data_IF_530785165218
#
_entry.id   IF_530785165218
#
_cell.length_a   1.000
_cell.length_b   1.000
_cell.length_c   1.000
_cell.angle_alpha   90.00
_cell.angle_beta   90.00
_cell.angle_gamma   90.00
#
_symmetry.space_group_name_H-M   'P 1'
#
loop_
_entity.id
_entity.type
_entity.pdbx_description
1 polymer ?
#
# COMPACT_ATOMS: atom_id res chain seq x y z
N UNK A 1 -8.86 -17.25 24.10
CA UNK A 1 -9.33 -16.18 23.53
C UNK A 1 -8.83 -16.02 21.57
N UNK A 2 -10.19 -16.83 20.95
CA UNK A 2 -9.67 -16.36 19.23
C UNK A 2 -9.29 -15.13 19.31
N UNK A 3 -7.95 -14.81 18.88
CA UNK A 3 -7.78 -13.17 18.14
C UNK A 3 -8.79 -13.03 17.30
N UNK A 4 -9.25 -11.88 17.13
CA UNK A 4 -10.81 -11.57 15.79
C UNK A 4 -9.93 -11.52 14.90
N UNK A 5 -10.13 -12.27 13.79
CA UNK A 5 -9.45 -12.36 12.46
C UNK A 5 -9.25 -10.74 11.56
N UNK A 6 -8.18 -10.11 11.80
CA UNK A 6 -7.65 -8.84 11.61
C UNK A 6 -7.49 -8.61 10.41
N UNK A 7 -7.63 -7.69 9.79
CA UNK A 7 -7.85 -7.48 8.42
C UNK A 7 -6.50 -7.49 7.72
N UNK A 8 -6.35 -8.20 6.09
CA UNK A 8 -5.36 -7.82 5.86
C UNK A 8 -5.58 -6.37 5.03
N UNK A 9 -4.24 -5.62 5.01
CA UNK A 9 -4.01 -3.98 4.96
C UNK A 9 -3.36 -4.18 4.01
N UNK A 10 -3.40 -3.17 2.60
CA UNK A 10 -2.92 -2.77 1.94
C UNK A 10 -2.48 -0.82 2.14
N UNK A 11 -1.22 -0.70 1.66
CA UNK A 11 -0.86 0.90 1.76
C UNK A 11 -0.15 1.10 0.59
N UNK A 12 -0.97 2.11 -0.19
CA UNK A 12 -0.57 2.45 -1.42
C UNK A 12 -0.01 4.19 -0.53
N UNK A 13 1.48 4.35 -1.13
CA UNK A 13 2.05 5.62 -0.34
C UNK A 13 2.51 5.36 0.94
N UNK A 14 2.94 3.80 0.94
CA UNK A 14 3.29 3.96 2.10
C UNK A 14 4.97 4.54 3.04
N UNK A 15 5.66 5.00 1.96
CA UNK A 15 6.73 5.60 2.24
C UNK A 15 7.02 7.35 2.44
N UNK A 16 5.77 8.11 2.41
CA UNK A 16 4.92 9.20 1.80
C UNK A 16 5.05 9.72 3.82
N UNK A 17 4.68 10.74 4.46
CA UNK A 17 4.99 11.12 5.63
C UNK A 17 4.02 10.62 6.26
N UNK A 18 2.88 10.61 5.99
CA UNK A 18 1.55 9.98 6.73
C UNK A 18 1.46 8.31 5.98
N UNK A 19 2.01 7.51 5.52
CA UNK A 19 2.36 6.18 5.13
C UNK A 19 3.05 5.54 5.91
N UNK A 20 4.20 6.25 6.55
CA UNK A 20 5.30 5.99 7.26
C UNK A 20 4.73 4.98 8.89
N UNK A 21 3.69 5.92 9.45
CA UNK A 21 3.54 6.23 10.69
C UNK A 21 2.01 5.17 10.32
N UNK A 22 1.33 5.12 9.19
CA UNK A 22 0.22 3.97 8.93
C UNK A 22 0.79 2.65 8.77
N UNK A 23 2.01 2.48 8.13
CA UNK A 23 2.63 1.06 7.82
C UNK A 23 2.90 0.25 9.32
N UNK A 24 3.98 1.34 9.83
CA UNK A 24 4.18 0.84 11.45
C UNK A 24 3.02 0.21 12.37
N UNK A 25 1.96 1.78 12.65
CA UNK A 25 0.41 1.47 13.00
C UNK A 25 0.49 0.19 12.83
N UNK A 26 0.28 -0.26 11.84
CA UNK A 26 -0.50 -1.05 10.94
C UNK A 26 0.19 -2.42 11.62
N UNK A 27 1.41 -2.49 11.28
CA UNK A 27 2.53 -3.95 11.81
C UNK A 27 2.41 -3.82 13.33
N UNK A 28 2.66 -3.00 14.10
CA UNK A 28 3.14 -2.71 15.55
C UNK A 28 1.53 -3.56 16.05
N UNK A 29 0.12 -2.96 15.60
CA UNK A 29 -1.25 -3.76 16.24
C UNK A 29 -1.26 -4.78 15.03
N UNK A 30 -0.60 -5.51 14.82
CA UNK A 30 -0.54 -6.91 14.69
C UNK A 30 -1.32 -7.49 13.01
N UNK A 31 -1.46 -6.47 11.94
CA UNK A 31 -2.16 -6.93 11.04
C UNK A 31 -1.51 -6.89 9.98
N UNK A 32 -2.01 -8.37 9.16
CA UNK A 32 -0.99 -8.66 7.97
C UNK A 32 -1.11 -7.16 6.93
N UNK A 33 0.40 -6.69 6.59
CA UNK A 33 0.53 -5.39 6.27
C UNK A 33 1.05 -5.45 4.85
N UNK A 34 0.28 -4.93 3.75
CA UNK A 34 1.26 -4.73 2.17
C UNK A 34 1.10 -3.75 1.94
N UNK A 35 2.33 -3.15 1.58
CA UNK A 35 3.09 -1.84 0.38
C UNK A 35 3.05 -1.94 -0.40
N UNK A 36 2.45 -0.93 -1.38
CA UNK A 36 2.59 -0.95 -2.75
C UNK A 36 3.43 -0.07 -3.28
N UNK A 37 4.85 -0.75 -3.49
CA UNK A 37 5.92 -0.10 -4.24
C UNK A 37 6.33 -0.08 -5.88
N UNK A 38 6.84 0.99 -6.11
CA UNK A 38 6.93 1.73 -7.76
C UNK A 38 8.44 0.93 -7.80
N UNK A 39 8.55 -0.13 -8.66
CA UNK A 39 10.35 -0.67 -8.76
C UNK A 39 10.83 0.88 -9.05
N UNK A 40 10.90 1.67 -9.45
CA UNK A 40 11.64 3.19 -9.55
C UNK A 40 11.62 3.42 -8.96
N UNK A 41 11.38 3.59 -7.98
CA UNK A 41 11.56 3.96 -6.32
C UNK A 41 12.30 3.26 -5.54
N UNK A 42 12.96 1.83 -5.34
CA UNK A 42 13.91 1.27 -5.21
C UNK A 42 15.53 1.88 -6.15
N UNK A 43 15.22 2.35 -7.03
CA UNK A 43 16.52 2.77 -7.93
C UNK A 43 16.48 4.13 -7.81
N UNK A 44 15.38 4.84 -7.80
CA UNK A 44 16.02 6.50 -7.73
C UNK A 44 15.88 6.81 -6.33
N UNK A 45 15.91 6.61 -5.54
CA UNK A 45 15.53 6.76 -4.16
C UNK A 45 15.78 5.86 -3.16
N UNK A 46 17.56 6.15 -2.75
CA UNK A 46 17.69 5.71 -1.66
C UNK A 46 17.61 5.55 -0.36
N UNK A 47 16.82 7.25 0.18
CA UNK A 47 15.90 6.82 1.94
C UNK A 47 14.71 6.37 1.27
N UNK A 48 14.03 6.48 0.16
CA UNK A 48 12.59 5.40 0.25
C UNK A 48 13.07 4.06 0.30
N UNK A 49 13.69 3.61 -0.64
CA UNK A 49 14.77 2.43 0.10
C UNK A 49 15.08 1.80 0.82
N UNK A 50 15.94 2.38 1.66
CA UNK A 50 15.71 2.26 3.28
C UNK A 50 14.92 1.79 3.86
N UNK A 51 13.44 2.86 3.93
CA UNK A 51 12.36 2.85 4.51
C UNK A 51 11.53 1.32 3.87
N UNK A 52 11.74 1.26 2.87
CA UNK A 52 10.60 -0.12 2.15
C UNK A 52 11.46 -1.54 2.82
N UNK A 53 12.87 -1.24 3.15
CA UNK A 53 13.85 -2.44 3.68
C UNK A 53 13.31 -2.63 5.11
N UNK A 54 13.17 -1.10 5.57
CA UNK A 54 13.03 -1.31 7.40
C UNK A 54 11.37 -1.63 7.71
N UNK A 55 10.74 -1.70 6.88
CA UNK A 55 9.40 -2.16 6.32
C UNK A 55 8.98 -3.53 6.00
N UNK A 56 10.00 -3.87 5.37
CA UNK A 56 10.09 -5.34 4.99
C UNK A 56 10.73 -6.43 6.39
N UNK A 57 11.46 -5.64 6.58
CA UNK A 57 12.52 -6.53 7.88
C UNK A 57 11.85 -6.08 9.29
N UNK A 58 10.78 -5.14 9.18
CA UNK A 58 9.61 -5.57 10.06
C UNK A 58 8.10 -6.46 10.33
N UNK A 59 8.28 -7.28 8.90
CA UNK A 59 7.49 -7.96 8.56
C UNK A 59 6.03 -7.42 7.55
N UNK A 60 6.29 -6.52 6.72
CA UNK A 60 5.58 -6.06 5.72
C UNK A 60 6.05 -6.81 4.41
N UNK A 61 4.57 -7.24 3.61
CA UNK A 61 4.69 -7.33 2.40
C UNK A 61 4.67 -6.77 1.48
N UNK A 62 5.64 -6.68 0.96
CA UNK A 62 6.30 -5.31 -0.40
C UNK A 62 5.58 -5.99 -1.78
N UNK A 63 4.47 -5.38 -2.09
CA UNK A 63 4.22 -5.60 -3.68
C UNK A 63 4.67 -4.97 -4.65
N UNK A 64 5.17 -5.08 -5.63
CA UNK A 64 5.50 -4.08 -6.85
C UNK A 64 4.11 -3.83 -7.87
N UNK A 65 4.00 -2.63 -8.01
CA UNK A 65 2.88 -1.98 -9.09
C UNK A 65 3.21 -0.74 -8.91
N UNK A 66 2.08 -0.64 -9.80
CA UNK A 66 1.89 1.21 -10.46
C UNK A 66 0.11 1.83 -10.22
N UNK A 67 0.42 2.81 -10.16
CA UNK A 67 -1.02 3.45 -10.11
C UNK A 67 -2.17 3.52 -11.48
N UNK A 68 -1.02 3.37 -12.17
CA UNK A 68 -0.88 3.84 -14.08
C UNK A 68 -1.15 2.32 -14.67
N UNK A 69 -0.45 1.01 -13.81
CA UNK A 69 -0.69 -0.34 -14.17
C UNK A 69 -2.02 -0.79 -13.56
N UNK A 70 -3.45 -1.12 -13.89
CA UNK A 70 -4.97 -1.58 -13.32
C UNK A 70 -4.14 -3.04 -13.04
N UNK A 71 -4.00 -3.88 -13.92
CA UNK A 71 -3.93 -5.22 -13.43
C UNK A 71 -2.55 -5.27 -12.20
N UNK A 72 -1.69 -4.92 -12.47
CA UNK A 72 -1.01 -4.69 -11.18
C UNK A 72 -1.93 -4.48 -9.77
N UNK A 73 -2.62 -3.19 -9.50
CA UNK A 73 -3.29 -2.69 -8.86
C UNK A 73 -4.56 -3.69 -8.54
N UNK A 74 -5.35 -4.32 -9.23
CA UNK A 74 -6.46 -5.16 -9.05
C UNK A 74 -5.36 -7.00 -8.54
N UNK A 75 -4.27 -7.02 -8.87
CA UNK A 75 -3.74 -8.51 -7.95
C UNK A 75 -3.27 -7.69 -6.78
N UNK A 76 -2.93 -6.57 -6.46
CA UNK A 76 -2.43 -6.82 -5.02
C UNK A 76 -3.64 -6.37 -4.49
N UNK A 77 -5.02 -6.08 -4.89
CA UNK A 77 -6.49 -5.56 -3.83
C UNK A 77 -7.14 -7.01 -4.02
N UNK A 78 -6.96 -7.67 -4.75
CA UNK A 78 -7.48 -9.33 -4.51
C UNK A 78 -6.45 -9.94 -3.18
N UNK A 79 -5.47 -9.68 -2.70
CA UNK A 79 -4.79 -10.13 -1.50
C UNK A 79 -5.32 -9.41 -0.22
N UNK A 80 -5.76 -8.52 -0.02
CA UNK A 80 -6.27 -7.61 1.34
C UNK A 80 -7.70 -7.68 1.06
N UNK A 81 -8.18 -6.82 2.39
CA UNK A 81 -9.35 -6.89 2.87
C UNK A 81 -9.71 -5.41 3.03
N UNK A 82 -8.66 -4.36 2.96
CA UNK A 82 -8.74 -3.02 3.16
C UNK A 82 -7.36 -2.27 2.25
N UNK A 83 -7.82 -1.08 2.02
CA UNK A 83 -6.56 -0.76 1.32
C UNK A 83 -7.09 0.87 1.74
N UNK A 84 -5.48 1.14 1.90
CA UNK A 84 -5.64 3.05 2.55
C UNK A 84 -4.52 3.32 1.44
N UNK A 85 -4.92 4.71 0.99
CA UNK A 85 -4.45 5.83 -0.03
C UNK A 85 -3.76 6.83 0.96
N UNK A 86 -2.63 7.37 1.06
CA UNK A 86 -1.61 8.27 2.21
C UNK A 86 -0.43 8.79 0.94
N UNK A 87 -1.41 8.83 -0.61
CA UNK A 87 -1.03 9.30 -1.57
C UNK A 87 -0.63 11.34 -0.97
N UNK A 88 0.62 11.68 -1.65
CA UNK A 88 0.38 12.87 -1.92
C UNK A 88 -0.39 13.91 -2.86
N UNK A 89 -0.97 14.87 -2.58
CA UNK A 89 -1.40 15.62 -3.56
C UNK A 89 -1.01 16.95 -3.92
N UNK A 90 0.52 16.66 -4.03
CA UNK A 90 0.76 18.10 -4.29
C UNK A 90 0.61 18.59 -5.84
N UNK A 91 -0.42 17.83 -6.92
CA UNK A 91 -0.44 18.51 -7.96
C UNK A 91 -2.25 17.41 -8.22
N UNK A 92 -3.26 18.36 -8.82
CA UNK A 92 -4.13 17.61 -9.16
C UNK A 92 -4.53 16.46 -9.72
N UNK A 93 -3.56 15.71 -10.70
CA UNK A 93 -3.25 15.07 -11.11
C UNK A 93 -3.34 13.94 -10.18
N UNK A 94 -2.66 13.93 -9.52
CA UNK A 94 -2.57 12.90 -8.40
C UNK A 94 -3.49 12.62 -7.46
N UNK A 95 -4.77 13.48 -7.25
CA UNK A 95 -5.62 13.21 -6.96
C UNK A 95 -6.44 12.15 -7.86
N UNK A 96 -6.88 12.90 -9.44
CA UNK A 96 -7.34 12.56 -10.28
C UNK A 96 -6.64 10.80 -10.65
N UNK A 97 -5.92 10.50 -10.14
CA UNK A 97 -5.14 9.27 -10.03
C UNK A 97 -5.50 8.12 -9.40
N UNK A 98 -6.01 8.42 -7.78
CA UNK A 98 -7.04 8.10 -7.01
C UNK A 98 -8.24 7.17 -8.18
N UNK A 99 -8.71 7.65 -8.68
CA UNK A 99 -9.71 7.13 -9.55
C UNK A 99 -9.39 5.28 -10.04
N UNK A 100 -8.25 5.73 -10.35
CA UNK A 100 -7.64 3.93 -10.93
C UNK A 100 -7.92 3.08 -9.48
N UNK A 101 -7.59 3.58 -8.46
CA UNK A 101 -7.42 2.72 -6.70
C UNK A 101 -8.97 1.93 -7.05
N UNK A 102 -9.32 3.09 -7.07
CA UNK A 102 -11.23 2.79 -7.05
C UNK A 102 -11.80 2.01 -7.73
N UNK A 103 -11.40 2.07 -9.13
CA UNK A 103 -11.85 1.19 -9.93
C UNK A 103 -11.17 -0.49 -10.15
N UNK A 104 -10.25 -0.33 -9.55
CA UNK A 104 -9.71 -1.51 -9.12
C UNK A 104 -10.04 -1.95 -8.43
N UNK A 105 -9.94 -1.34 -7.25
CA UNK A 105 -10.74 -2.25 -5.80
C UNK A 105 -12.38 -2.45 -6.35
N UNK A 106 -12.91 -1.96 -7.49
CA UNK A 106 -14.71 -2.33 -7.96
C UNK A 106 -14.24 -3.31 -8.33
N UNK A 107 -13.42 -3.60 -9.56
CA UNK A 107 -13.09 -5.41 -9.81
C UNK A 107 -13.10 -6.06 -9.26
N UNK A 108 -11.76 -5.60 -8.28
CA UNK A 108 -11.05 -7.35 -7.10
C UNK A 108 -12.58 -7.69 -6.36
N UNK A 109 -13.33 -6.28 -5.99
CA UNK A 109 -14.89 -7.13 -5.42
C UNK A 109 -14.40 -7.63 -3.73
N UNK A 110 -13.40 -7.32 -3.27
CA UNK A 110 -12.98 -8.06 -1.76
C UNK A 110 -13.32 -6.95 -0.85
N UNK A 111 -12.68 -6.02 -1.11
CA UNK A 111 -12.48 -5.03 -0.32
C UNK A 111 -13.75 -5.12 0.67
N UNK A 112 -13.77 -4.83 1.87
CA UNK A 112 -14.69 -4.19 2.78
C UNK A 112 -15.38 -2.67 2.91
#
# INVERSE_FOLDING_TARGET
MEAAKKGKILIIGATGYLGKYLTEGSLRLGHPTFILVRESTINTNSEKAKVIKDFKDAGATVLYGDLHDHESLVKAIKLVDIVFSTMGHEHPEQLASQINIVSAIKEAGNVK
#
